data_IF_850604579366
#
_entry.id   IF_850604579366
#
_cell.length_a   1.000
_cell.length_b   1.000
_cell.length_c   1.000
_cell.angle_alpha   90.00
_cell.angle_beta   90.00
_cell.angle_gamma   90.00
#
_symmetry.space_group_name_H-M   'P 1'
#
loop_
_entity.id
_entity.type
_entity.pdbx_description
1 polymer ?
#
# COMPACT_ATOMS: atom_id res chain seq x y z
N UNK A 1 -10.49 5.38 -7.19
CA UNK A 1 -9.67 5.35 -7.35
C UNK A 1 -8.66 4.56 -6.08
N UNK A 2 -9.21 4.73 -5.06
CA UNK A 2 -8.26 3.64 -3.89
C UNK A 2 -8.55 2.49 -4.10
N UNK A 3 -9.85 1.94 -4.90
CA UNK A 3 -9.63 0.17 -5.18
C UNK A 3 -9.17 -0.40 -6.12
N UNK A 4 -8.30 0.70 -7.09
CA UNK A 4 -7.58 0.60 -8.31
C UNK A 4 -6.43 0.31 -7.40
N UNK A 5 -5.77 1.18 -6.67
CA UNK A 5 -4.45 1.15 -5.94
C UNK A 5 -4.00 0.11 -5.24
N UNK A 6 -5.29 -0.23 -4.57
CA UNK A 6 -5.22 -1.88 -3.45
C UNK A 6 -4.81 -3.03 -4.21
N UNK A 7 -6.15 -3.08 -5.47
CA UNK A 7 -5.88 -4.10 -6.30
C UNK A 7 -4.49 -4.31 -7.14
N UNK A 8 -3.91 -3.32 -6.98
CA UNK A 8 -2.71 -2.99 -7.47
C UNK A 8 -1.36 -3.13 -6.60
N UNK A 9 -1.84 -3.10 -5.48
CA UNK A 9 -0.89 -3.50 -3.72
C UNK A 9 -0.86 -4.97 -3.89
N UNK A 10 -2.33 -5.52 -4.46
CA UNK A 10 -2.44 -6.88 -3.89
C UNK A 10 -1.33 -7.75 -5.36
N UNK A 11 -1.29 -7.08 -6.23
CA UNK A 11 -0.68 -8.35 -7.07
C UNK A 11 1.30 -7.68 -6.77
N UNK A 12 0.94 -6.39 -6.24
CA UNK A 12 2.93 -6.47 -5.99
C UNK A 12 3.40 -7.57 -4.86
N UNK A 13 2.35 -7.54 -3.70
CA UNK A 13 2.07 -8.40 -2.60
C UNK A 13 2.18 -9.76 -2.09
N UNK A 14 1.61 -10.30 -3.49
CA UNK A 14 1.46 -11.37 -4.25
C UNK A 14 3.12 -11.68 -5.26
N UNK A 15 3.30 -11.16 -5.70
CA UNK A 15 4.27 -11.45 -6.72
C UNK A 15 6.21 -11.38 -5.87
N UNK A 16 5.73 -10.48 -4.63
CA UNK A 16 7.15 -10.35 -3.62
C UNK A 16 7.03 -11.83 -2.62
N UNK A 17 5.56 -12.15 -2.24
CA UNK A 17 5.21 -13.36 -1.48
C UNK A 17 5.67 -12.84 -0.16
N UNK A 18 4.81 -11.81 0.50
CA UNK A 18 5.23 -11.24 2.04
C UNK A 18 4.35 -11.95 2.26
N UNK A 19 4.39 -11.65 4.05
CA UNK A 19 3.29 -12.18 4.85
C UNK A 19 1.68 -11.66 4.96
N UNK A 20 0.44 -11.87 4.80
CA UNK A 20 -0.35 -11.37 4.57
C UNK A 20 -0.74 -10.40 5.89
N UNK A 21 0.13 -9.77 7.39
CA UNK A 21 0.43 -9.01 7.96
C UNK A 21 0.72 -7.74 7.29
N UNK A 22 1.93 -8.21 6.25
CA UNK A 22 2.58 -6.61 5.50
C UNK A 22 1.27 -6.29 4.76
N UNK A 23 0.55 -6.81 4.30
CA UNK A 23 0.13 -6.37 3.41
C UNK A 23 -1.53 -5.73 3.79
N UNK A 24 -2.04 -6.31 4.97
CA UNK A 24 -3.09 -5.35 5.63
C UNK A 24 -2.63 -4.27 6.86
N UNK A 25 -1.40 -4.02 7.51
CA UNK A 25 -0.25 -2.66 7.93
C UNK A 25 0.04 -1.87 6.19
N UNK A 26 0.04 -2.32 5.39
CA UNK A 26 0.56 -1.48 4.12
C UNK A 26 -0.73 -0.96 3.99
N UNK A 27 -2.19 -1.79 3.82
CA UNK A 27 -3.49 -1.07 3.15
C UNK A 27 -3.65 -0.28 4.17
N UNK A 28 -3.85 -0.39 5.64
CA UNK A 28 -3.81 0.56 6.47
C UNK A 28 -3.18 2.29 6.60
N UNK A 29 -1.56 1.87 6.34
CA UNK A 29 -1.33 3.30 6.21
C UNK A 29 -1.43 4.18 4.85
N UNK A 30 -1.97 3.24 3.83
CA UNK A 30 -2.31 3.59 2.73
C UNK A 30 -3.70 4.40 3.19
N UNK A 31 -4.44 3.62 3.78
CA UNK A 31 -6.07 4.40 3.90
C UNK A 31 -6.27 6.02 5.14
N UNK A 32 -5.07 5.57 5.85
CA UNK A 32 -4.80 7.03 6.96
C UNK A 32 -3.96 8.26 5.83
N UNK A 33 -3.23 7.87 4.93
CA UNK A 33 -2.22 9.08 4.30
C UNK A 33 -3.78 9.58 3.58
N UNK A 34 -4.50 8.60 3.19
CA UNK A 34 -5.16 9.23 2.25
C UNK A 34 -6.49 10.06 2.59
N UNK A 35 -6.59 10.09 4.32
CA UNK A 35 -7.64 10.58 4.62
C UNK A 35 -7.01 11.93 5.05
N UNK A 36 -5.96 12.24 5.36
CA UNK A 36 -5.17 13.76 5.15
C UNK A 36 -5.32 14.45 4.47
N UNK A 37 -4.60 13.77 3.32
CA UNK A 37 -3.83 14.41 2.03
C UNK A 37 -4.73 14.43 0.87
N UNK A 38 -5.18 15.05 0.27
CA UNK A 38 -5.85 15.02 -0.92
C UNK A 38 -4.52 14.91 -2.25
N UNK A 39 -4.75 14.20 -3.29
CA UNK A 39 -3.80 13.63 -3.82
C UNK A 39 -4.49 13.57 -5.36
N UNK A 40 -3.18 13.72 -6.19
CA UNK A 40 -3.04 13.64 -7.60
C UNK A 40 -3.28 12.04 -7.64
N UNK A 41 -4.09 11.62 -8.99
CA UNK A 41 -3.77 10.15 -9.14
C UNK A 41 -2.79 9.80 -9.91
N UNK A 42 -1.79 10.86 -10.31
CA UNK A 42 -0.12 10.15 -10.38
C UNK A 42 0.84 9.80 -9.31
N UNK A 43 0.27 10.05 -8.58
CA UNK A 43 1.49 9.98 -6.83
C UNK A 43 1.03 8.68 -6.28
N UNK A 44 -0.36 8.19 -6.35
CA UNK A 44 -0.84 6.99 -5.75
C UNK A 44 -0.23 5.74 -5.74
N UNK A 45 0.41 5.38 -6.96
CA UNK A 45 1.34 3.94 -6.99
C UNK A 45 2.72 4.20 -5.97
N UNK A 46 3.24 5.55 -5.98
CA UNK A 46 4.39 6.01 -5.20
C UNK A 46 3.98 6.01 -3.90
N UNK A 47 3.34 6.37 -3.06
CA UNK A 47 2.12 6.03 -2.44
C UNK A 47 1.94 4.34 -1.54
N UNK A 48 1.37 3.97 -2.53
CA UNK A 48 1.23 2.08 -2.24
C UNK A 48 2.69 1.87 -2.12
N UNK A 49 3.82 1.60 -2.93
CA UNK A 49 5.08 1.40 -2.69
C UNK A 49 6.00 1.64 -1.68
N UNK A 50 5.50 2.64 -0.76
CA UNK A 50 6.08 3.49 0.25
C UNK A 50 5.99 2.56 1.27
N UNK A 51 4.43 2.88 1.75
CA UNK A 51 3.54 1.85 2.47
C UNK A 51 3.87 0.21 2.58
N UNK A 52 4.07 0.02 1.14
CA UNK A 52 4.37 -1.80 1.06
C UNK A 52 5.60 -2.01 1.79
N UNK A 53 6.60 -1.14 1.57
CA UNK A 53 7.80 -1.11 2.45
C UNK A 53 7.79 -0.81 3.38
N UNK A 54 7.24 0.56 3.78
CA UNK A 54 7.44 0.46 5.29
C UNK A 54 6.93 -1.06 6.14
N UNK A 55 5.44 -1.24 5.60
CA UNK A 55 4.82 -2.42 6.02
C UNK A 55 6.03 -4.14 5.97
N UNK A 56 6.79 -4.05 5.18
CA UNK A 56 7.84 -5.20 5.04
C UNK A 56 8.58 -4.85 5.73
N UNK A 57 8.75 -3.98 6.64
CA UNK A 57 9.65 -4.10 7.29
C UNK A 57 9.56 -4.14 8.97
N UNK A 58 8.26 -4.13 9.11
CA UNK A 58 7.36 -4.25 10.57
C UNK A 58 7.25 -6.05 10.71
N UNK A 59 6.76 -6.58 9.67
CA UNK A 59 6.05 -7.75 9.95
C UNK A 59 6.69 -8.64 9.13
N UNK A 60 7.65 -8.62 8.02
CA UNK A 60 8.46 -9.68 7.42
C UNK A 60 10.27 -9.88 8.66
#
# INVERSE_FOLDING_TARGET
>A
MRAILIDWIIEVHLKFKLLPETLYLAVNLIDRYLEIVNISTSILQLIGVSALLIASKYEE
#
